data_IF_251517772708
#
_entry.id   IF_251517772708
#
_cell.length_a   1.000
_cell.length_b   1.000
_cell.length_c   1.000
_cell.angle_alpha   90.00
_cell.angle_beta   90.00
_cell.angle_gamma   90.00
#
_symmetry.space_group_name_H-M   'P 1'
#
loop_
_entity.id
_entity.type
_entity.pdbx_description
1 polymer ?
#
# COMPACT_ATOMS: atom_id res chain seq x y z
N UNK A 1 -31.87 27.51 -49.50
CA UNK A 1 -30.98 26.71 -49.68
C UNK A 1 -29.87 26.89 -48.51
N UNK A 2 -29.53 25.66 -47.84
CA UNK A 2 -28.88 25.56 -46.75
C UNK A 2 -30.00 25.81 -45.38
N UNK A 3 -30.07 25.14 -44.34
CA UNK A 3 -28.50 24.42 -43.54
C UNK A 3 -29.09 22.84 -43.05
N UNK A 4 -28.88 22.35 -41.78
CA UNK A 4 -27.25 22.24 -42.09
C UNK A 4 -26.97 20.46 -41.86
N UNK A 5 -25.59 20.56 -41.63
CA UNK A 5 -24.65 18.90 -41.43
C UNK A 5 -25.17 19.14 -39.89
N UNK A 6 -25.60 17.53 -39.62
CA UNK A 6 -25.37 17.08 -38.36
C UNK A 6 -24.32 16.21 -37.82
N UNK A 7 -23.64 17.23 -37.16
CA UNK A 7 -22.51 16.68 -36.48
C UNK A 7 -22.64 16.03 -35.30
N UNK A 8 -22.85 14.14 -35.14
CA UNK A 8 -23.01 13.77 -33.87
C UNK A 8 -22.16 13.25 -33.13
N UNK A 9 -22.04 13.48 -31.73
CA UNK A 9 -21.18 14.40 -30.79
C UNK A 9 -20.66 12.79 -30.26
N UNK A 10 -19.29 12.13 -30.74
CA UNK A 10 -18.99 10.97 -30.57
C UNK A 10 -18.89 11.31 -28.43
N UNK A 11 -19.79 9.99 -28.45
CA UNK A 11 -19.59 10.23 -26.77
C UNK A 11 -18.36 9.66 -25.77
N UNK A 12 -17.51 10.26 -25.63
CA UNK A 12 -16.25 10.18 -24.91
C UNK A 12 -16.97 9.30 -23.22
N UNK A 13 -16.81 7.87 -23.43
CA UNK A 13 -16.85 7.21 -22.11
C UNK A 13 -15.07 7.50 -21.32
N UNK A 14 -15.94 8.53 -20.74
CA UNK A 14 -14.55 8.98 -19.56
C UNK A 14 -15.05 7.97 -18.48
N UNK A 15 -13.92 6.52 -18.69
CA UNK A 15 -14.05 5.67 -17.45
C UNK A 15 -13.14 6.87 -16.43
N UNK A 16 -13.96 6.94 -15.04
CA UNK A 16 -13.44 7.64 -14.22
C UNK A 16 -12.90 6.64 -12.89
N UNK A 17 -11.56 6.68 -13.17
CA UNK A 17 -10.45 5.72 -12.16
C UNK A 17 -10.76 6.06 -10.88
N UNK A 18 -11.51 5.17 -10.12
CA UNK A 18 -11.70 5.56 -8.73
C UNK A 18 -10.13 5.73 -8.10
N UNK A 19 -10.09 6.67 -7.58
CA UNK A 19 -8.94 6.98 -6.78
C UNK A 19 -9.49 6.38 -5.39
N UNK A 20 -8.92 5.18 -5.20
CA UNK A 20 -9.11 4.53 -3.95
C UNK A 20 -8.09 5.60 -2.90
N UNK A 21 -8.67 6.07 -1.95
CA UNK A 21 -7.85 6.90 -1.24
C UNK A 21 -7.84 6.15 -0.05
N UNK A 22 -6.72 5.20 0.09
CA UNK A 22 -6.29 3.98 1.00
C UNK A 22 -6.21 4.91 2.41
N UNK A 23 -6.24 5.00 3.28
CA UNK A 23 -5.85 5.72 4.35
C UNK A 23 -4.83 4.93 4.90
N UNK A 24 -3.37 4.83 5.15
CA UNK A 24 -2.07 4.44 5.44
C UNK A 24 -2.47 5.08 7.03
N UNK A 25 -1.70 4.18 7.72
CA UNK A 25 -1.87 4.03 9.05
C UNK A 25 -0.19 3.40 9.46
N UNK A 26 0.06 4.03 10.34
CA UNK A 26 2.16 3.59 11.14
C UNK A 26 0.98 2.58 12.46
N UNK A 27 1.27 1.29 12.69
CA UNK A 27 1.47 0.82 13.73
C UNK A 27 2.69 0.59 14.64
N UNK A 28 3.01 1.56 15.33
CA UNK A 28 4.90 1.74 15.83
C UNK A 28 4.86 0.63 16.38
N UNK A 29 4.15 -0.37 17.38
CA UNK A 29 4.54 -1.31 18.69
C UNK A 29 5.17 -3.01 17.37
N UNK A 30 6.63 -2.93 17.83
CA UNK A 30 6.59 -4.08 16.83
C UNK A 30 6.21 -5.24 17.48
N UNK A 31 5.72 -6.19 16.71
CA UNK A 31 4.86 -7.32 16.81
C UNK A 31 5.05 -8.67 15.60
N UNK A 32 4.76 -9.57 15.65
CA UNK A 32 5.30 -10.68 15.17
C UNK A 32 3.95 -10.56 14.07
N UNK A 33 4.52 -10.87 12.19
CA UNK A 33 3.41 -10.27 11.60
C UNK A 33 1.77 -10.44 11.66
N UNK A 34 1.50 -12.30 12.36
CA UNK A 34 -0.03 -12.32 12.67
C UNK A 34 -0.52 -11.72 13.43
N UNK A 35 0.54 -10.93 15.28
CA UNK A 35 -0.45 -10.42 15.52
C UNK A 35 -0.53 -8.70 15.11
N UNK A 36 0.82 -8.06 14.31
CA UNK A 36 0.58 -7.18 13.57
C UNK A 36 -0.77 -6.97 12.86
N UNK A 37 -1.29 -7.80 12.02
CA UNK A 37 -2.54 -8.83 11.39
C UNK A 37 -3.62 -7.72 12.48
N UNK A 38 -3.72 -8.67 13.37
CA UNK A 38 -4.95 -8.55 14.33
C UNK A 38 -4.86 -6.91 14.82
N UNK A 39 -3.91 -6.81 15.50
CA UNK A 39 -3.58 -5.26 15.69
C UNK A 39 -4.20 -4.59 14.81
N UNK A 40 -3.97 -4.58 13.39
CA UNK A 40 -4.79 -3.27 12.59
C UNK A 40 -5.99 -3.98 12.40
N UNK A 41 -6.48 -5.43 12.56
CA UNK A 41 -8.02 -5.20 12.34
C UNK A 41 -8.98 -5.09 13.64
N UNK A 42 -8.03 -4.90 15.10
CA UNK A 42 -8.68 -4.22 16.47
C UNK A 42 -9.02 -2.74 15.77
N UNK A 43 -8.32 -2.23 14.99
CA UNK A 43 -8.61 -0.96 14.62
C UNK A 43 -9.25 -0.63 13.44
N UNK A 44 -10.00 -1.73 13.10
CA UNK A 44 -10.84 -1.93 11.75
C UNK A 44 -10.39 -1.62 10.42
N UNK A 45 -8.54 -1.66 10.67
CA UNK A 45 -8.17 -1.51 9.55
C UNK A 45 -7.59 -3.21 9.00
N UNK A 46 -7.26 -3.48 7.78
CA UNK A 46 -6.49 -4.59 7.68
C UNK A 46 -4.82 -4.41 7.48
N UNK A 47 -3.66 -5.17 7.87
CA UNK A 47 -2.11 -4.87 7.19
C UNK A 47 -2.25 -4.30 5.59
N UNK A 48 -1.67 -3.57 5.56
CA UNK A 48 -1.79 -2.30 4.27
C UNK A 48 -1.32 -3.21 2.86
N UNK A 49 -1.41 -3.34 2.08
CA UNK A 49 -1.35 -4.47 0.50
C UNK A 49 0.10 -4.13 0.69
N UNK A 50 0.95 -5.07 0.25
CA UNK A 50 2.02 -4.94 -0.05
C UNK A 50 2.71 -4.63 -1.51
N UNK A 51 2.83 -3.01 -1.35
CA UNK A 51 3.16 -2.23 -2.46
C UNK A 51 3.58 -2.84 -3.94
N UNK A 52 2.97 -2.21 -4.70
CA UNK A 52 2.38 -2.80 -6.40
C UNK A 52 3.77 -2.04 -7.20
N UNK A 53 3.49 -0.31 -6.88
CA UNK A 53 4.40 0.40 -8.01
C UNK A 53 5.65 1.02 -6.64
N UNK A 54 6.72 1.66 -7.41
CA UNK A 54 7.33 2.55 -6.32
C UNK A 54 6.77 3.93 -5.65
N UNK A 55 5.66 4.45 -6.63
CA UNK A 55 4.84 5.50 -6.16
C UNK A 55 4.06 5.42 -4.91
N UNK A 56 3.75 4.03 -4.61
CA UNK A 56 3.01 3.73 -3.28
C UNK A 56 3.31 4.89 -2.02
N UNK A 57 2.20 4.67 -1.51
CA UNK A 57 2.11 5.57 -0.17
C UNK A 57 2.96 5.01 0.85
N UNK A 58 3.02 3.64 1.00
CA UNK A 58 3.97 3.00 2.18
C UNK A 58 5.67 3.78 1.79
N UNK A 59 6.04 3.65 0.94
CA UNK A 59 7.25 3.84 0.40
C UNK A 59 7.60 5.52 0.54
N UNK A 60 6.32 6.42 0.17
CA UNK A 60 6.12 7.79 0.42
C UNK A 60 6.67 8.11 1.88
N UNK A 61 6.23 7.37 2.93
CA UNK A 61 5.71 7.99 3.95
C UNK A 61 7.56 7.37 4.79
N UNK A 62 7.29 6.07 4.59
CA UNK A 62 8.23 5.09 4.92
C UNK A 62 9.77 5.82 4.98
N UNK A 63 10.34 6.92 4.04
CA UNK A 63 11.36 7.80 4.17
C UNK A 63 11.57 8.43 5.52
N UNK A 64 10.77 8.90 5.80
CA UNK A 64 10.12 9.85 6.93
C UNK A 64 9.97 9.24 8.70
N UNK A 65 10.08 7.59 8.53
CA UNK A 65 10.03 7.27 9.44
C UNK A 65 11.05 6.87 10.42
N UNK A 66 11.32 6.41 11.42
CA UNK A 66 12.44 6.00 12.29
C UNK A 66 12.98 4.74 11.74
N UNK A 67 12.01 3.28 12.06
CA UNK A 67 12.08 2.07 11.85
C UNK A 67 12.46 1.80 10.23
N UNK A 68 13.67 0.81 9.91
CA UNK A 68 13.85 0.26 8.68
C UNK A 68 13.17 -0.32 7.66
N UNK A 69 12.21 -0.95 8.73
CA UNK A 69 11.41 -1.88 8.25
C UNK A 69 9.88 -1.95 9.19
N UNK A 70 8.43 -2.34 7.66
CA UNK A 70 7.42 -2.03 8.43
C UNK A 70 6.56 -3.47 7.89
N UNK A 71 5.63 -4.05 8.43
CA UNK A 71 5.16 -5.32 7.80
C UNK A 71 3.90 -4.42 7.13
N UNK A 72 3.91 -5.54 6.04
CA UNK A 72 3.00 -5.25 5.11
C UNK A 72 1.92 -6.92 4.50
N UNK A 73 1.17 -6.56 4.14
CA UNK A 73 0.40 -7.95 3.86
C UNK A 73 1.01 -8.94 3.17
N UNK A 74 1.39 -10.36 3.26
CA UNK A 74 2.28 -11.36 2.54
C UNK A 74 2.31 -11.43 0.99
N UNK A 75 2.79 -11.80 0.54
CA UNK A 75 3.23 -12.13 -1.38
C UNK A 75 2.50 -13.39 -1.54
N UNK A 76 3.49 -14.37 -0.31
CA UNK A 76 4.09 -15.65 -0.33
C UNK A 76 3.26 -16.53 0.63
N UNK A 77 3.42 -18.13 0.53
CA UNK A 77 2.94 -18.79 1.43
C UNK A 77 3.69 -19.40 2.77
N UNK A 78 5.10 -18.72 2.90
CA UNK A 78 6.25 -19.17 3.82
C UNK A 78 7.29 -17.96 4.66
N UNK A 79 6.89 -17.04 3.86
CA UNK A 79 7.39 -15.86 4.57
C UNK A 79 6.52 -14.92 4.39
N UNK A 80 7.33 -13.94 5.31
CA UNK A 80 5.98 -12.38 5.88
C UNK A 80 6.88 -11.18 4.95
N UNK A 81 5.91 -10.38 4.27
CA UNK A 81 6.61 -9.68 3.37
C UNK A 81 6.69 -7.97 4.37
N UNK A 82 7.71 -7.42 4.31
CA UNK A 82 7.79 -6.21 4.65
C UNK A 82 8.31 -4.80 3.24
N UNK A 83 8.07 -4.01 3.82
CA UNK A 83 8.80 -2.78 3.48
C UNK A 83 10.03 -2.22 4.47
N UNK A 84 11.03 -2.41 3.04
CA UNK A 84 12.56 -1.57 3.93
C UNK A 84 13.13 -0.35 2.93
N UNK A 85 13.65 0.39 3.95
CA UNK A 85 14.07 1.20 3.90
C UNK A 85 15.67 0.86 2.43
N UNK A 86 15.92 1.64 1.67
CA UNK A 86 17.54 0.84 1.53
C UNK A 86 18.51 2.21 1.68
N UNK A 87 19.41 1.93 1.89
CA UNK A 87 20.90 2.87 2.29
C UNK A 87 20.81 3.45 0.56
N UNK A 88 20.96 4.57 0.14
CA UNK A 88 21.29 5.09 -1.29
C UNK A 88 20.68 4.46 -2.35
N UNK A 89 19.61 4.01 -2.18
CA UNK A 89 18.56 3.36 -3.73
C UNK A 89 17.04 3.55 -3.01
N UNK A 90 16.15 3.31 -3.47
CA UNK A 90 14.17 3.13 -3.46
C UNK A 90 14.52 1.95 -2.86
N UNK A 91 13.12 2.12 -1.92
CA UNK A 91 12.54 1.50 -0.67
C UNK A 91 11.72 0.15 -1.44
N UNK A 92 11.96 -1.11 -0.97
CA UNK A 92 11.32 -2.28 -1.58
C UNK A 92 11.05 -3.17 -0.67
N UNK A 93 10.74 -4.37 -1.26
CA UNK A 93 10.00 -5.20 -0.27
C UNK A 93 10.76 -6.20 0.30
N UNK A 94 10.95 -6.65 1.38
CA UNK A 94 12.05 -8.25 1.88
C UNK A 94 10.70 -8.91 2.46
N UNK A 95 11.86 -10.33 2.13
CA UNK A 95 10.93 -11.55 2.72
C UNK A 95 11.79 -11.67 4.34
N UNK A 96 10.68 -12.00 5.36
CA UNK A 96 11.24 -12.36 6.24
C UNK A 96 11.01 -13.33 6.95
N UNK A 97 11.32 -13.75 8.10
CA UNK A 97 10.59 -14.96 9.17
C UNK A 97 8.97 -13.98 9.75
N UNK A 98 7.82 -15.06 9.49
CA UNK A 98 6.91 -14.55 10.28
C UNK A 98 6.81 -14.20 11.74
N UNK A 99 7.92 -14.73 12.25
CA UNK A 99 7.98 -14.38 13.94
C UNK A 99 8.91 -13.32 14.39
N UNK A 100 9.41 -12.70 13.19
CA UNK A 100 10.35 -11.09 13.51
C UNK A 100 9.04 -10.39 13.84
N UNK A 101 9.75 -9.30 15.36
CA UNK A 101 8.93 -8.50 15.34
C UNK A 101 9.03 -7.07 15.24
N UNK A 102 8.19 -6.36 13.93
CA UNK A 102 8.49 -5.41 13.28
C UNK A 102 7.19 -4.54 13.36
N UNK A 103 7.35 -2.66 13.36
CA UNK A 103 6.11 -2.60 13.32
C UNK A 103 5.48 -2.67 12.07
N UNK A 104 4.19 -1.73 12.05
CA UNK A 104 3.27 -2.36 10.74
C UNK A 104 2.81 -1.28 9.86
N UNK A 105 1.91 -1.49 8.90
CA UNK A 105 1.15 -0.46 8.11
C UNK A 105 0.14 -1.41 8.12
N UNK A 106 -1.17 -0.34 8.51
CA UNK A 106 -2.37 -1.20 8.38
C UNK A 106 -3.09 0.28 7.40
N UNK A 107 -4.08 -0.37 6.98
CA UNK A 107 -4.79 0.58 5.66
C UNK A 107 -5.94 -0.44 5.44
N UNK A 108 -6.84 0.43 4.32
CA UNK A 108 -8.40 -0.27 3.89
C UNK A 108 -7.78 0.15 2.16
#
# INVERSE_FOLDING_TARGET
MHPPTSLLPLLLLTTAALAQTSTLLVQPTPLPWQDAYTRCQNLSYTIYPAPSSPSDQAYAVLVSLPEERYWVARRTGGSCTCVRKSEGGEPGLEEMPCGDELPSFCGR
#
